data_IF_311556529406
#
_entry.id   IF_311556529406
#
_cell.length_a   1.000
_cell.length_b   1.000
_cell.length_c   1.000
_cell.angle_alpha   90.00
_cell.angle_beta   90.00
_cell.angle_gamma   90.00
#
_symmetry.space_group_name_H-M   'P 1'
#
loop_
_entity.id
_entity.type
_entity.pdbx_description
1 polymer ?
#
# COMPACT_ATOMS: atom_id res chain seq x y z
N UNK A 1 -2.18 -16.90 -24.72
CA UNK A 1 -3.58 -18.38 -25.44
C UNK A 1 -2.50 -19.13 -25.59
N UNK A 2 -2.79 -20.27 -24.54
CA UNK A 2 -1.89 -21.85 -24.58
C UNK A 2 -2.44 -22.43 -26.21
N UNK A 3 -1.55 -22.85 -26.64
CA UNK A 3 -1.76 -23.67 -27.74
C UNK A 3 -2.28 -25.00 -27.73
N UNK A 4 -2.66 -25.51 -28.69
CA UNK A 4 -4.08 -26.49 -28.53
C UNK A 4 -2.95 -27.85 -28.39
N UNK A 5 -2.00 -28.03 -29.30
CA UNK A 5 -0.94 -29.00 -28.83
C UNK A 5 -0.44 -29.07 -27.40
N UNK A 6 -0.61 -27.91 -26.66
CA UNK A 6 0.10 -28.11 -25.54
C UNK A 6 -0.88 -28.56 -24.16
N UNK A 7 -2.16 -28.19 -24.55
CA UNK A 7 -3.76 -27.94 -23.64
C UNK A 7 -3.87 -29.31 -23.78
N UNK A 8 -3.82 -30.30 -24.81
CA UNK A 8 -4.26 -31.44 -25.18
C UNK A 8 -2.99 -32.77 -24.28
N UNK A 9 -2.09 -31.68 -23.66
CA UNK A 9 -1.29 -32.98 -23.01
C UNK A 9 -1.08 -32.80 -21.18
N UNK A 10 -2.32 -31.47 -21.26
CA UNK A 10 -2.07 -30.77 -19.81
C UNK A 10 -3.59 -31.97 -19.14
N UNK A 11 -3.20 -32.48 -17.94
CA UNK A 11 -4.21 -33.67 -16.90
C UNK A 11 -5.29 -32.47 -16.49
N UNK A 12 -4.88 -31.50 -16.27
CA UNK A 12 -5.77 -30.31 -15.74
C UNK A 12 -5.56 -29.13 -16.25
N UNK A 13 -6.96 -28.11 -16.22
CA UNK A 13 -6.90 -26.87 -15.87
C UNK A 13 -7.28 -25.75 -14.75
N UNK A 14 -6.64 -25.41 -13.83
CA UNK A 14 -6.97 -24.36 -12.85
C UNK A 14 -7.35 -23.07 -13.09
N UNK A 15 -8.36 -22.37 -13.55
CA UNK A 15 -8.68 -20.94 -13.19
C UNK A 15 -8.60 -19.86 -12.21
N UNK A 16 -7.47 -19.05 -12.35
CA UNK A 16 -7.29 -18.43 -11.21
C UNK A 16 -7.77 -16.84 -11.27
N UNK A 17 -8.29 -16.43 -9.92
CA UNK A 17 -8.90 -15.00 -10.29
C UNK A 17 -7.88 -13.95 -8.98
N UNK A 18 -8.15 -12.81 -9.19
CA UNK A 18 -8.03 -11.81 -8.27
C UNK A 18 -9.14 -11.91 -6.97
N UNK A 19 -8.38 -11.90 -5.66
CA UNK A 19 -9.20 -11.85 -4.43
C UNK A 19 -10.13 -10.37 -4.38
N UNK A 20 -11.51 -11.17 -4.13
CA UNK A 20 -12.60 -10.50 -4.37
C UNK A 20 -12.78 -9.79 -3.30
N UNK A 21 -12.32 -9.91 -1.84
CA UNK A 21 -12.35 -9.32 -0.89
C UNK A 21 -11.16 -8.47 -0.02
N UNK A 22 -10.36 -7.51 0.59
CA UNK A 22 -9.62 -6.93 0.62
C UNK A 22 -8.88 -7.63 1.68
N UNK A 23 -9.51 -8.47 2.64
CA UNK A 23 -8.82 -9.38 3.55
C UNK A 23 -8.56 -10.56 3.31
N UNK A 24 -8.72 -11.14 1.97
CA UNK A 24 -8.48 -12.29 1.26
C UNK A 24 -6.87 -11.82 0.51
N UNK A 25 -7.00 -10.43 -0.33
CA UNK A 25 -5.87 -10.03 -0.78
C UNK A 25 -4.93 -9.93 0.56
N UNK A 26 -5.08 -9.72 1.98
CA UNK A 26 -4.35 -8.98 2.93
C UNK A 26 -3.60 -10.23 3.50
N UNK A 27 -4.54 -11.59 3.38
CA UNK A 27 -4.02 -12.80 3.82
C UNK A 27 -2.63 -13.09 2.64
N UNK A 28 -3.14 -13.35 1.74
CA UNK A 28 -1.87 -13.73 0.51
C UNK A 28 -1.07 -12.95 0.37
N UNK A 29 -1.01 -11.68 1.32
CA UNK A 29 0.09 -10.08 0.85
C UNK A 29 0.97 -10.51 2.34
N UNK A 30 0.58 -11.19 3.25
CA UNK A 30 1.02 -11.29 4.59
C UNK A 30 1.42 -12.44 4.16
N UNK A 31 0.84 -13.97 3.67
CA UNK A 31 1.39 -15.13 3.34
C UNK A 31 2.45 -15.28 2.67
N UNK A 32 2.72 -14.19 1.69
CA UNK A 32 4.12 -14.00 0.47
C UNK A 32 5.01 -13.38 0.71
N UNK A 33 4.90 -12.06 1.48
CA UNK A 33 6.07 -10.99 1.40
C UNK A 33 7.05 -11.52 2.82
N UNK A 34 7.94 -11.16 2.49
CA UNK A 34 9.42 -11.12 2.57
C UNK A 34 9.48 -9.82 4.23
N UNK A 35 8.55 -10.46 5.22
CA UNK A 35 8.16 -9.18 5.96
C UNK A 35 9.15 -9.22 6.94
N UNK A 36 9.68 -10.46 7.58
CA UNK A 36 10.10 -10.76 8.74
C UNK A 36 11.98 -10.91 8.30
N UNK A 37 12.83 -10.17 8.71
CA UNK A 37 14.19 -10.23 7.63
C UNK A 37 15.40 -9.47 8.52
N UNK A 38 14.98 -9.20 9.36
CA UNK A 38 16.25 -8.68 10.46
C UNK A 38 15.63 -9.01 11.49
N UNK A 39 16.31 -8.71 13.22
CA UNK A 39 16.94 -8.84 14.34
C UNK A 39 15.78 -8.05 15.02
N UNK A 40 15.34 -6.72 14.50
CA UNK A 40 14.49 -6.07 14.89
C UNK A 40 13.16 -6.03 14.77
N UNK A 41 11.81 -6.25 15.84
CA UNK A 41 10.68 -6.78 15.64
C UNK A 41 9.94 -5.66 14.74
N UNK A 42 9.16 -6.38 14.13
CA UNK A 42 8.52 -5.42 13.11
C UNK A 42 7.11 -5.46 13.77
N UNK A 43 6.26 -3.67 13.81
CA UNK A 43 4.95 -3.56 14.41
C UNK A 43 4.48 -3.58 12.95
N UNK A 44 3.89 -3.94 12.64
CA UNK A 44 3.09 -3.96 11.58
C UNK A 44 1.56 -3.78 11.30
N UNK A 45 1.22 -2.18 11.43
CA UNK A 45 -0.31 -2.20 12.10
C UNK A 45 -1.38 -2.95 10.94
N UNK A 46 -2.52 -3.25 11.31
CA UNK A 46 -3.15 -3.69 10.21
C UNK A 46 -3.97 -2.73 9.32
N UNK A 47 -4.10 -1.35 9.52
CA UNK A 47 -3.90 -0.25 8.59
C UNK A 47 -3.22 -0.40 7.57
N UNK A 48 -2.24 0.00 7.50
CA UNK A 48 -1.07 -0.06 6.64
C UNK A 48 -0.86 -1.27 5.64
N UNK A 49 -1.26 -2.43 6.14
CA UNK A 49 -1.55 -3.77 5.16
C UNK A 49 -2.64 -3.29 4.03
N UNK A 50 -3.72 -3.00 4.99
CA UNK A 50 -5.02 -3.16 4.27
C UNK A 50 -5.21 -1.85 3.04
N UNK A 51 -4.48 -0.69 3.18
CA UNK A 51 -3.76 0.46 2.45
C UNK A 51 -3.50 0.16 1.56
N UNK A 52 -2.47 -1.24 1.03
CA UNK A 52 -1.06 -1.44 0.50
C UNK A 52 -2.74 -2.23 -0.46
N UNK A 53 -3.35 -2.91 0.05
CA UNK A 53 -4.14 -3.71 -0.46
C UNK A 53 -5.21 -2.82 -1.53
N UNK A 54 -5.86 -2.23 -0.28
CA UNK A 54 -6.64 -1.15 -1.72
C UNK A 54 -6.13 -0.51 -2.73
N UNK A 55 -4.33 -0.29 -2.77
CA UNK A 55 -3.94 0.34 -3.72
C UNK A 55 -4.25 -0.56 -4.89
N UNK A 56 -4.05 -1.63 -4.77
CA UNK A 56 -4.17 -2.82 -6.10
C UNK A 56 -5.79 -3.02 -6.27
N UNK A 57 -6.65 -3.32 -5.53
CA UNK A 57 -8.15 -2.74 -5.85
C UNK A 57 -8.34 -1.73 -6.42
N UNK A 58 -8.07 -0.36 -6.06
CA UNK A 58 -8.15 0.79 -7.02
C UNK A 58 -7.72 0.55 -8.40
N UNK A 59 -6.43 0.59 -8.50
CA UNK A 59 -5.98 0.15 -9.97
C UNK A 59 -6.50 -0.96 -11.01
N UNK A 60 -7.00 -1.98 -9.99
CA UNK A 60 -7.65 -2.86 -10.92
C UNK A 60 -9.02 -1.87 -11.59
N UNK A 61 -9.57 -1.25 -10.83
CA UNK A 61 -11.12 -0.26 -11.76
C UNK A 61 -10.31 0.91 -12.01
N UNK A 62 -8.98 1.09 -11.66
CA UNK A 62 -9.15 2.71 -13.03
C UNK A 62 -8.71 2.37 -14.63
N UNK A 63 -9.19 3.35 -15.18
CA UNK A 63 -9.86 3.01 -16.54
C UNK A 63 -7.96 3.61 -17.23
N UNK A 64 -7.74 4.49 -16.33
CA UNK A 64 -5.54 4.77 -16.93
C UNK A 64 -5.26 4.10 -17.08
N UNK A 65 -5.01 2.62 -16.64
CA UNK A 65 -4.66 0.88 -16.23
C UNK A 65 -4.90 0.21 -17.52
N UNK A 66 -4.11 -0.10 -18.16
CA UNK A 66 -4.30 -1.30 -19.03
C UNK A 66 -4.90 -2.91 -18.35
N UNK A 67 -5.85 -3.25 -18.53
CA UNK A 67 -7.16 -4.20 -18.03
C UNK A 67 -6.53 -5.39 -18.24
N UNK A 68 -5.81 -5.04 -19.83
CA UNK A 68 -5.74 -6.43 -20.20
C UNK A 68 -4.67 -7.00 -19.93
N UNK A 69 -3.43 -6.35 -19.50
CA UNK A 69 -1.88 -6.47 -18.55
C UNK A 69 -2.33 -6.81 -17.48
N UNK A 70 -3.68 -6.21 -16.45
CA UNK A 70 -3.90 -6.75 -15.34
C UNK A 70 -3.01 -6.22 -14.37
N UNK A 71 -3.59 -6.20 -12.63
CA UNK A 71 -2.99 -5.90 -11.36
C UNK A 71 -2.55 -6.91 -11.00
N UNK A 72 -1.36 -8.02 -10.83
CA UNK A 72 -1.69 -8.83 -9.73
C UNK A 72 -1.06 -8.51 -8.59
N UNK A 73 -1.39 -9.63 -7.77
CA UNK A 73 -1.11 -9.85 -6.64
C UNK A 73 -0.02 -9.64 -6.28
N UNK A 74 1.04 -9.40 -6.73
CA UNK A 74 2.39 -8.99 -6.86
C UNK A 74 2.84 -7.83 -6.65
N UNK A 75 1.74 -6.55 -6.68
CA UNK A 75 2.29 -5.34 -6.15
C UNK A 75 1.77 -4.96 -5.15
N UNK A 76 0.61 -5.35 -4.25
CA UNK A 76 0.62 -5.59 -3.23
C UNK A 76 1.84 -5.94 -2.04
N UNK A 77 2.27 -6.83 -2.47
CA UNK A 77 3.47 -8.02 -1.82
C UNK A 77 4.88 -7.44 -2.11
N UNK A 78 5.18 -6.32 -3.58
CA UNK A 78 6.37 -5.93 -3.56
C UNK A 78 5.84 -4.40 -2.83
N UNK A 79 5.08 -3.68 -2.37
CA UNK A 79 4.31 -2.25 -1.88
C UNK A 79 5.09 -2.56 -0.45
N UNK A 80 4.48 -3.67 0.37
CA UNK A 80 4.58 -3.93 1.37
C UNK A 80 5.74 -4.17 2.05
N UNK A 81 6.96 -4.76 0.89
CA UNK A 81 8.61 -5.18 1.06
C UNK A 81 9.22 -3.61 1.22
N UNK A 82 8.40 -2.99 0.25
CA UNK A 82 9.29 -1.79 0.00
C UNK A 82 8.80 -0.76 1.31
N UNK A 83 7.75 -0.56 1.59
CA UNK A 83 7.34 -0.21 3.06
C UNK A 83 7.76 -0.09 4.00
N UNK A 84 7.96 -1.68 4.54
CA UNK A 84 8.88 -2.27 5.61
C UNK A 84 9.99 -1.82 5.15
N UNK A 85 11.04 -1.92 4.23
CA UNK A 85 11.92 -1.54 4.16
C UNK A 85 12.40 0.05 4.27
N UNK A 86 11.48 0.87 3.89
CA UNK A 86 11.65 2.29 4.11
C UNK A 86 11.66 2.77 6.05
N UNK A 87 10.55 2.23 6.02
CA UNK A 87 10.89 2.08 8.13
C UNK A 87 11.73 1.45 8.77
N UNK A 88 12.67 0.36 8.22
CA UNK A 88 13.47 -0.28 8.61
C UNK A 88 14.48 0.80 8.47
N UNK A 89 15.04 1.58 7.44
CA UNK A 89 15.77 2.60 7.09
C UNK A 89 15.45 3.59 7.86
N UNK A 90 14.42 3.96 8.21
CA UNK A 90 13.98 5.21 9.72
C UNK A 90 14.37 4.23 10.72
N UNK A 91 13.97 3.36 11.46
CA UNK A 91 14.55 2.86 12.35
C UNK A 91 15.88 2.65 12.80
N UNK A 92 16.51 2.66 11.24
CA UNK A 92 17.98 2.64 11.78
C UNK A 92 18.92 3.84 11.86
N UNK A 93 18.01 4.98 10.85
CA UNK A 93 18.55 6.50 11.09
C UNK A 93 18.11 6.85 12.79
N UNK A 94 16.85 6.67 13.39
CA UNK A 94 16.47 7.17 14.10
C UNK A 94 16.85 6.75 15.53
N UNK A 95 17.40 5.40 15.71
CA UNK A 95 17.69 4.48 16.66
C UNK A 95 16.45 3.88 16.97
N UNK A 96 15.38 3.24 16.87
CA UNK A 96 14.13 3.24 17.51
C UNK A 96 14.36 1.94 16.99
N UNK A 97 13.99 1.01 18.11
CA UNK A 97 14.47 -0.55 19.05
C UNK A 97 13.57 -1.33 17.71
N UNK A 98 12.16 -1.14 17.20
CA UNK A 98 11.14 -1.47 16.38
C UNK A 98 11.44 -0.70 14.59
N UNK A 99 10.51 -1.78 14.08
CA UNK A 99 10.20 -1.53 12.84
C UNK A 99 8.97 -0.88 12.73
N UNK A 100 8.43 0.52 12.27
CA UNK A 100 6.91 0.84 12.63
C UNK A 100 6.11 0.82 11.50
N UNK A 101 5.98 0.34 10.22
CA UNK A 101 5.45 1.24 9.18
C UNK A 101 4.54 1.95 9.15
N UNK A 102 4.43 3.51 8.21
CA UNK A 102 3.60 4.28 8.50
C UNK A 102 3.11 4.23 7.26
N UNK A 103 2.04 4.92 6.96
CA UNK A 103 1.14 5.54 5.81
C UNK A 103 2.07 6.05 4.65
N UNK A 104 2.75 6.96 5.29
CA UNK A 104 3.77 7.82 4.83
C UNK A 104 4.73 7.03 4.23
N UNK A 105 4.86 5.66 4.03
CA UNK A 105 6.38 5.17 3.67
C UNK A 105 5.57 4.28 2.14
N UNK A 106 4.72 4.61 1.82
CA UNK A 106 4.05 3.87 0.74
C UNK A 106 4.83 5.16 -0.50
N UNK A 107 4.56 6.23 -0.16
CA UNK A 107 5.45 6.96 -0.97
C UNK A 107 6.67 6.79 -1.85
N UNK A 108 7.37 6.33 -0.64
CA UNK A 108 8.45 5.39 -0.78
C UNK A 108 8.59 4.55 -1.20
N UNK A 109 7.96 3.72 -1.36
CA UNK A 109 7.11 2.72 -2.28
C UNK A 109 6.60 2.50 -3.97
N UNK A 110 6.37 4.14 -3.93
CA UNK A 110 5.98 4.78 -5.72
C UNK A 110 6.60 3.72 -6.90
N UNK A 111 8.10 3.86 -6.89
CA UNK A 111 8.63 2.97 -7.62
C UNK A 111 8.46 1.64 -7.97
N UNK A 112 7.57 1.05 -6.61
CA UNK A 112 7.04 -0.32 -7.13
C UNK A 112 5.51 -0.80 -7.71
N UNK A 113 4.89 0.70 -7.27
CA UNK A 113 3.75 0.75 -7.64
C UNK A 113 4.19 0.94 -9.40
N UNK A 114 4.69 1.53 -9.77
CA UNK A 114 4.75 2.14 -10.91
C UNK A 114 5.88 1.21 -11.74
N UNK A 115 6.36 0.92 -11.47
CA UNK A 115 6.79 -0.55 -12.27
C UNK A 115 6.39 -1.98 -12.12
N UNK A 116 4.61 -1.90 -11.97
CA UNK A 116 3.77 -2.96 -11.77
C UNK A 116 2.56 -2.49 -12.55
N UNK A 117 2.39 -1.45 -13.16
CA UNK A 117 1.45 -0.83 -13.65
C UNK A 117 1.72 -0.43 -15.44
N UNK A 118 0.84 -1.36 -16.02
CA UNK A 118 1.03 -0.45 -17.26
C UNK A 118 -0.21 0.23 -17.87
N UNK A 119 -0.21 1.48 -18.44
CA UNK A 119 -0.95 2.39 -18.39
C UNK A 119 -1.47 2.77 -19.74
N UNK A 120 -2.75 3.10 -19.91
CA UNK A 120 -2.99 3.16 -21.24
C UNK A 120 -2.78 5.04 -21.36
N UNK A 121 -3.14 5.40 -22.81
CA UNK A 121 -2.51 6.81 -23.34
C UNK A 121 -2.64 7.39 -22.26
N UNK A 122 -4.33 7.84 -21.75
CA UNK A 122 -4.78 8.85 -20.68
C UNK A 122 -3.96 8.94 -19.74
N UNK A 123 -3.37 7.87 -19.13
CA UNK A 123 -2.61 7.49 -18.07
C UNK A 123 -1.10 7.76 -18.43
N UNK A 124 -0.60 7.93 -19.62
CA UNK A 124 0.57 8.02 -20.05
C UNK A 124 0.82 9.21 -19.78
N UNK A 125 0.05 10.43 -20.31
CA UNK A 125 0.04 11.73 -20.22
C UNK A 125 0.17 12.63 -18.91
N UNK A 126 -0.57 11.83 -17.81
CA UNK A 126 -0.90 12.46 -16.62
C UNK A 126 0.59 11.78 -15.83
N UNK A 127 1.33 10.51 -16.27
CA UNK A 127 2.56 9.95 -15.45
C UNK A 127 2.04 9.02 -15.03
N UNK A 128 2.83 7.74 -14.51
CA UNK A 128 2.65 6.94 -13.26
C UNK A 128 2.85 6.94 -11.71
N UNK A 129 3.71 7.99 -11.79
CA UNK A 129 3.48 8.95 -10.08
C UNK A 129 2.87 9.80 -9.87
N UNK A 130 1.69 10.42 -10.68
CA UNK A 130 1.28 10.87 -10.36
C UNK A 130 -0.59 9.96 -9.97
N UNK A 131 -0.34 9.05 -10.91
CA UNK A 131 -1.59 8.06 -10.93
C UNK A 131 -1.02 7.22 -9.27
N UNK A 132 0.22 6.51 -9.38
CA UNK A 132 0.50 5.85 -7.73
C UNK A 132 -0.29 6.77 -6.96
N UNK A 133 0.19 8.26 -6.44
CA UNK A 133 -0.27 8.37 -5.22
C UNK A 133 -1.65 9.44 -5.13
N UNK A 134 -2.41 9.14 -6.33
CA UNK A 134 -4.06 9.22 -6.31
C UNK A 134 -4.41 7.90 -5.83
N UNK A 135 -4.14 7.04 -6.48
CA UNK A 135 -4.28 5.56 -5.97
C UNK A 135 -4.09 5.13 -4.28
N UNK A 136 -2.70 5.60 -3.85
CA UNK A 136 -2.71 5.76 -2.28
C UNK A 136 -3.48 6.73 -1.69
N UNK A 137 -3.84 7.88 -2.08
CA UNK A 137 -4.71 8.71 -1.81
C UNK A 137 -6.09 8.07 -1.10
N UNK A 138 -6.55 7.39 -2.80
CA UNK A 138 -8.00 6.84 -2.80
C UNK A 138 -7.81 5.61 -1.43
N UNK A 139 -7.33 4.95 -1.94
CA UNK A 139 -7.04 3.68 -0.80
C UNK A 139 -6.89 4.21 0.46
N UNK A 140 -6.39 5.24 1.38
CA UNK A 140 -6.39 5.47 2.29
C UNK A 140 -6.84 6.40 2.97
N UNK A 141 -8.33 7.02 1.99
CA UNK A 141 -9.63 7.55 2.45
C UNK A 141 -10.61 6.68 2.32
N UNK A 142 -10.66 5.75 1.79
CA UNK A 142 -11.35 4.96 1.67
C UNK A 142 -10.98 3.92 3.14
N UNK A 143 -9.79 3.66 3.79
CA UNK A 143 -9.65 2.77 4.87
C UNK A 143 -10.06 3.34 5.99
N UNK A 144 -9.94 4.83 5.74
CA UNK A 144 -9.97 5.79 6.94
C UNK A 144 -11.62 5.70 7.11
N UNK A 145 -12.26 6.06 5.82
CA UNK A 145 -13.91 6.20 6.13
C UNK A 145 -14.41 4.43 6.66
N UNK A 146 -13.80 3.88 6.68
CA UNK A 146 -14.27 2.13 7.00
C UNK A 146 -14.31 2.19 8.27
N UNK A 147 -13.05 2.26 9.10
CA UNK A 147 -12.78 2.83 10.28
C UNK A 147 -12.55 3.49 11.35
N UNK A 148 -12.54 5.01 11.14
CA UNK A 148 -12.86 6.21 11.77
C UNK A 148 -14.00 6.72 11.36
N UNK A 149 -15.19 6.99 12.46
CA UNK A 149 -16.25 7.02 12.43
C UNK A 149 -15.95 8.72 12.03
N UNK A 150 -17.41 9.40 11.53
CA UNK A 150 -17.58 10.58 11.01
C UNK A 150 -17.01 12.10 12.16
N UNK A 151 -17.24 11.42 13.75
CA UNK A 151 -17.17 12.34 14.54
C UNK A 151 -15.14 12.44 14.77
N UNK A 152 -14.85 11.29 14.44
CA UNK A 152 -13.32 11.72 15.25
C UNK A 152 -12.74 11.65 13.78
N UNK A 153 -13.42 11.78 12.72
CA UNK A 153 -12.21 12.62 11.13
C UNK A 153 -13.13 14.19 11.58
N UNK A 154 -13.98 14.64 12.30
CA UNK A 154 -14.57 16.33 12.82
C UNK A 154 -13.44 16.46 13.05
N UNK A 155 -12.68 15.70 14.23
CA UNK A 155 -11.94 16.02 15.50
C UNK A 155 -10.50 16.61 14.96
N UNK A 156 -10.14 15.78 14.47
CA UNK A 156 -9.24 16.20 13.34
C UNK A 156 -9.37 17.30 12.06
N UNK A 157 -9.94 17.72 11.66
CA UNK A 157 -10.58 18.32 10.35
C UNK A 157 -10.30 19.61 11.82
N UNK A 158 -10.76 19.69 12.75
CA UNK A 158 -10.91 21.01 13.82
C UNK A 158 -9.41 21.30 14.38
N UNK A 159 -8.95 20.15 14.61
CA UNK A 159 -7.51 20.12 15.28
C UNK A 159 -6.57 21.07 14.45
N UNK A 160 -6.65 20.40 12.52
CA UNK A 160 -5.61 21.77 11.35
C UNK A 160 -6.22 22.98 11.69
N UNK A 161 -8.08 22.93 11.04
CA UNK A 161 -8.09 24.44 11.28
C UNK A 161 -8.00 25.09 12.21
N UNK A 162 -7.81 25.04 13.67
CA UNK A 162 -7.22 25.90 14.96
C UNK A 162 -5.69 26.08 14.66
N UNK A 163 -5.06 25.79 13.32
CA UNK A 163 -4.13 25.95 12.82
C UNK A 163 -2.88 25.01 13.52
N UNK A 164 -3.07 24.15 13.94
CA UNK A 164 -2.05 22.68 14.58
C UNK A 164 -1.39 22.20 13.39
N UNK A 165 -0.02 22.00 13.79
CA UNK A 165 0.94 21.73 12.25
C UNK A 165 1.06 20.46 12.95
N UNK A 166 1.34 19.11 11.68
CA UNK A 166 2.06 18.13 12.17
C UNK A 166 3.03 17.77 11.40
N UNK A 167 4.43 17.61 11.50
CA UNK A 167 5.57 17.10 10.60
C UNK A 167 5.78 15.84 10.76
N UNK A 168 5.62 15.10 9.43
CA UNK A 168 5.60 13.94 9.16
C UNK A 168 7.17 13.78 8.18
N UNK A 169 8.00 13.48 8.57
CA UNK A 169 9.50 13.26 7.80
C UNK A 169 10.10 11.72 8.37
N UNK A 170 11.03 11.77 7.45
CA UNK A 170 11.72 10.27 7.49
C UNK A 170 12.42 10.13 8.75
N UNK A 171 13.29 11.54 9.12
CA UNK A 171 13.72 11.67 10.52
C UNK A 171 12.99 11.99 11.54
N UNK A 172 11.40 11.61 11.90
CA UNK A 172 11.25 11.77 13.15
C UNK A 172 10.67 10.66 13.77
N UNK A 173 11.01 9.88 14.78
CA UNK A 173 10.77 9.05 15.52
C UNK A 173 8.91 8.22 15.63
N UNK A 174 9.07 7.71 15.70
CA UNK A 174 7.41 7.04 15.74
C UNK A 174 6.88 7.69 16.80
N UNK A 175 7.69 7.31 17.94
CA UNK A 175 7.47 7.65 19.76
C UNK A 175 7.18 9.51 19.44
N UNK A 176 7.80 10.68 19.02
CA UNK A 176 7.86 11.62 18.78
C UNK A 176 6.63 11.96 17.89
N UNK A 177 6.37 11.54 16.60
CA UNK A 177 4.71 11.57 16.25
C UNK A 177 3.85 11.33 16.90
N UNK A 178 3.89 10.18 17.66
CA UNK A 178 2.57 10.01 18.67
C UNK A 178 2.11 11.00 19.83
N UNK A 179 3.44 11.49 20.41
CA UNK A 179 3.87 12.45 21.61
C UNK A 179 2.70 13.59 21.25
N UNK A 180 3.18 14.26 19.57
CA UNK A 180 2.37 15.39 19.03
C UNK A 180 1.09 15.54 18.73
N UNK A 181 0.29 14.47 18.87
CA UNK A 181 -1.47 14.00 18.66
C UNK A 181 -1.60 14.33 20.65
N UNK A 182 -0.88 13.74 21.24
CA UNK A 182 -1.49 13.67 22.78
C UNK A 182 -0.84 15.39 23.62
N UNK A 183 -0.48 16.52 22.55
CA UNK A 183 -0.60 17.93 22.97
C UNK A 183 -1.35 18.48 22.20
#
# INVERSE_FOLDING_TARGET
KIITPLKDRIGSEILTHYPEQVEQGMAITRQEAWAERGDRPLDLVPLVTEVIERVAFEARKDRRIDHRSGVSQRLPITVLENVISNAERRAVQTGEARITPRIADLYAALPAITGKLELEYEGELMGGAAIARELIRRAADATLRDRVGPAAMDDVVMWFDAGSALQVTDEVPTAALRAAFDS
#
